data_IF_220784904974
#
_entry.id   IF_220784904974
#
_cell.length_a   1.000
_cell.length_b   1.000
_cell.length_c   1.000
_cell.angle_alpha   90.00
_cell.angle_beta   90.00
_cell.angle_gamma   90.00
#
_symmetry.space_group_name_H-M   'P 1'
#
loop_
_entity.id
_entity.type
_entity.pdbx_description
1 polymer ?
#
# COMPACT_ATOMS: atom_id res chain seq x y z
N UNK A 1 -7.74 8.50 16.55
CA UNK A 1 -8.17 7.42 14.80
C UNK A 1 -9.64 6.86 15.56
N UNK A 2 -9.07 5.62 16.40
CA UNK A 2 -10.13 4.57 16.97
C UNK A 2 -11.60 5.79 17.24
N UNK A 3 -11.12 6.53 18.40
CA UNK A 3 -12.13 7.36 19.01
C UNK A 3 -12.35 8.47 17.88
N UNK A 4 -11.95 8.80 17.34
CA UNK A 4 -12.52 10.34 16.43
C UNK A 4 -14.22 9.33 15.54
N UNK A 5 -13.54 7.83 14.86
CA UNK A 5 -14.32 6.68 14.13
C UNK A 5 -15.57 6.47 14.94
N UNK A 6 -15.45 6.17 16.87
CA UNK A 6 -16.53 6.04 17.17
C UNK A 6 -17.27 7.29 17.50
N UNK A 7 -16.39 8.05 18.05
CA UNK A 7 -17.80 9.68 18.63
C UNK A 7 -18.61 9.81 17.08
N UNK A 8 -17.75 9.37 15.76
CA UNK A 8 -18.99 10.17 14.56
C UNK A 8 -19.22 8.77 13.85
N UNK A 9 -19.63 8.01 14.86
CA UNK A 9 -20.84 6.49 14.58
C UNK A 9 -20.08 5.46 13.32
N UNK A 10 -18.70 5.59 13.24
CA UNK A 10 -18.89 4.79 12.12
C UNK A 10 -18.59 3.12 12.17
N UNK A 11 -19.03 2.46 12.33
CA UNK A 11 -19.35 1.16 12.94
C UNK A 11 -18.19 0.24 12.14
N UNK A 12 -17.89 -0.94 13.28
CA UNK A 12 -16.12 -1.22 12.91
C UNK A 12 -15.12 -0.78 12.78
N UNK A 13 -15.02 0.91 13.28
CA UNK A 13 -13.88 1.46 13.14
C UNK A 13 -12.20 1.12 13.50
N UNK A 14 -12.72 -0.06 14.32
CA UNK A 14 -11.48 -0.98 14.60
C UNK A 14 -10.73 -1.86 13.80
N UNK A 15 -11.21 -1.83 12.88
CA UNK A 15 -10.97 -3.13 11.84
C UNK A 15 -10.26 -1.98 10.50
N UNK A 16 -10.33 -0.82 10.33
CA UNK A 16 -9.84 0.67 9.61
C UNK A 16 -9.03 1.65 10.10
N UNK A 17 -9.09 1.29 11.87
CA UNK A 17 -7.91 2.53 12.49
C UNK A 17 -6.52 2.11 11.86
N UNK A 18 -5.76 0.98 12.44
CA UNK A 18 -4.89 0.43 11.76
C UNK A 18 -4.22 0.40 10.22
N UNK A 19 -5.32 0.61 9.59
CA UNK A 19 -4.86 0.97 7.80
C UNK A 19 -4.97 2.24 7.45
N UNK A 20 -5.37 2.85 8.41
CA UNK A 20 -5.91 4.59 8.37
C UNK A 20 -4.30 5.03 9.23
N UNK A 21 -4.19 4.31 10.07
CA UNK A 21 -3.27 4.96 10.51
C UNK A 21 -1.30 4.62 9.87
N UNK A 22 -1.47 3.40 9.35
CA UNK A 22 -0.21 3.33 8.44
C UNK A 22 -0.57 4.08 7.53
N UNK A 23 -1.50 4.38 6.16
CA UNK A 23 -1.44 5.51 5.54
C UNK A 23 -1.42 6.45 5.63
N UNK A 24 -0.86 7.19 7.34
CA UNK A 24 -0.54 8.07 7.71
C UNK A 24 -1.57 9.40 7.54
N UNK A 25 -2.72 8.94 7.88
CA UNK A 25 -3.94 9.75 7.93
C UNK A 25 -4.35 10.30 9.19
N UNK A 26 -4.70 11.41 9.61
CA UNK A 26 -4.66 11.72 10.24
C UNK A 26 -6.06 12.49 10.93
N UNK A 27 -6.42 12.72 12.02
CA UNK A 27 -7.88 13.04 12.59
C UNK A 27 -8.23 13.85 11.89
N UNK A 28 -8.02 14.85 11.89
CA UNK A 28 -8.04 16.55 11.25
C UNK A 28 -8.02 15.89 9.73
N UNK A 29 -7.76 14.83 8.65
CA UNK A 29 -7.95 14.97 7.43
C UNK A 29 -9.30 13.65 7.51
N UNK A 30 -10.10 12.99 8.36
CA UNK A 30 -10.75 12.96 8.80
C UNK A 30 -11.95 14.09 9.28
N UNK A 31 -11.84 15.19 9.30
CA UNK A 31 -12.87 16.40 10.05
C UNK A 31 -12.99 16.51 8.30
N UNK A 32 -12.17 17.01 7.80
CA UNK A 32 -12.00 17.47 6.29
C UNK A 32 -13.43 16.29 6.02
N UNK A 33 -13.12 15.32 5.47
CA UNK A 33 -13.78 14.54 4.69
C UNK A 33 -15.17 14.36 5.54
N UNK A 34 -15.33 14.50 7.19
CA UNK A 34 -16.66 15.01 7.82
C UNK A 34 -17.31 15.91 7.52
N UNK A 35 -16.73 17.14 6.86
CA UNK A 35 -17.31 18.77 6.60
C UNK A 35 -17.81 18.86 5.12
N UNK A 36 -17.25 17.55 4.12
CA UNK A 36 -17.79 17.16 2.71
C UNK A 36 -18.30 16.20 2.79
N UNK A 37 -19.42 15.50 3.37
CA UNK A 37 -20.02 14.39 2.93
C UNK A 37 -21.32 14.40 4.05
N UNK A 38 -22.71 14.13 3.36
CA UNK A 38 -23.54 13.99 4.59
C UNK A 38 -23.47 12.95 5.79
N UNK A 39 -23.72 13.38 7.07
CA UNK A 39 -23.67 12.71 8.58
C UNK A 39 -23.71 10.76 7.80
N UNK A 40 -24.88 10.75 7.49
CA UNK A 40 -25.56 9.46 7.01
C UNK A 40 -24.24 8.51 5.62
N UNK A 41 -23.65 9.41 5.17
CA UNK A 41 -22.74 8.49 4.29
C UNK A 41 -21.44 8.53 4.87
N UNK A 42 -20.90 9.51 5.85
CA UNK A 42 -19.81 9.45 6.12
C UNK A 42 -19.41 8.08 6.71
N UNK A 43 -20.05 6.75 7.25
CA UNK A 43 -19.20 5.54 7.63
C UNK A 43 -18.90 4.95 6.10
N UNK A 44 -19.55 4.70 5.32
CA UNK A 44 -19.83 4.63 3.53
C UNK A 44 -18.29 5.08 3.34
N UNK A 45 -18.07 6.55 3.52
CA UNK A 45 -17.20 7.44 2.66
C UNK A 45 -15.78 6.78 3.11
N UNK A 46 -15.97 6.39 4.67
CA UNK A 46 -14.49 6.29 5.45
C UNK A 46 -14.18 4.91 5.04
N UNK A 47 -15.35 3.90 4.55
CA UNK A 47 -14.88 2.23 4.07
C UNK A 47 -14.47 2.24 2.74
N UNK A 48 -14.77 3.41 2.10
CA UNK A 48 -14.59 3.51 0.46
C UNK A 48 -12.96 4.10 0.47
N UNK A 49 -12.72 4.65 1.65
CA UNK A 49 -11.03 5.61 1.36
C UNK A 49 -10.74 4.14 2.00
N UNK A 50 -10.66 3.39 3.23
CA UNK A 50 -9.96 2.01 3.57
C UNK A 50 -9.40 1.15 2.68
N UNK A 51 -10.81 0.92 1.85
CA UNK A 51 -10.36 -0.02 0.66
C UNK A 51 -9.64 0.78 -0.40
N UNK A 52 -9.69 1.92 -1.04
CA UNK A 52 -9.03 2.33 -1.71
C UNK A 52 -6.91 2.12 -1.26
N UNK A 53 -7.08 2.82 -0.07
CA UNK A 53 -5.74 2.66 0.49
C UNK A 53 -4.84 1.61 0.21
N UNK A 54 -5.90 -0.01 0.70
CA UNK A 54 -5.39 -1.61 0.70
C UNK A 54 -5.06 -1.56 -0.69
N UNK A 55 -5.81 -1.41 -1.78
CA UNK A 55 -5.64 -1.36 -3.32
C UNK A 55 -4.41 -0.21 -3.54
N UNK A 56 -4.30 0.24 -3.53
CA UNK A 56 -2.93 0.95 -3.78
C UNK A 56 -1.71 0.72 -2.95
N UNK A 57 -2.03 0.12 -1.75
CA UNK A 57 -0.71 -0.42 -1.24
C UNK A 57 -0.37 -2.01 -1.73
N UNK A 58 -1.34 -2.70 -2.37
CA UNK A 58 -1.17 -4.05 -2.94
C UNK A 58 -0.82 -3.68 -4.18
N UNK A 59 -0.82 -2.57 -5.18
CA UNK A 59 -0.99 -2.54 -6.33
C UNK A 59 1.29 -1.92 -5.92
N UNK A 60 1.27 -1.34 -5.34
CA UNK A 60 2.53 -0.55 -4.68
C UNK A 60 3.49 -1.50 -4.54
N UNK A 61 3.23 -2.97 -3.71
CA UNK A 61 3.38 -4.56 -3.11
C UNK A 61 3.94 -5.05 -4.53
N UNK A 62 2.95 -5.10 -5.69
CA UNK A 62 2.87 -5.65 -6.92
C UNK A 62 4.43 -5.29 -7.50
N UNK A 63 4.26 -3.58 -7.60
CA UNK A 63 5.24 -3.26 -8.49
C UNK A 63 6.76 -3.11 -8.14
N UNK A 64 6.81 -3.13 -6.67
CA UNK A 64 8.38 -3.59 -5.96
C UNK A 64 8.51 -5.06 -6.10
N UNK A 65 7.66 -6.08 -6.15
CA UNK A 65 7.65 -7.42 -6.15
C UNK A 65 8.63 -7.51 -8.08
N UNK A 66 7.88 -7.27 -8.76
CA UNK A 66 7.94 -6.76 -10.43
C UNK A 66 9.53 -6.48 -10.38
N UNK A 67 9.88 -5.42 -9.74
CA UNK A 67 11.05 -5.22 -9.80
C UNK A 67 12.58 -5.96 -9.10
N UNK A 68 11.92 -6.10 -8.16
CA UNK A 68 13.07 -6.94 -7.39
C UNK A 68 13.44 -8.53 -7.96
N UNK A 69 12.27 -9.04 -8.73
CA UNK A 69 12.45 -10.30 -9.82
C UNK A 69 13.37 -10.18 -11.13
N UNK A 70 12.87 -8.97 -11.81
CA UNK A 70 13.72 -8.57 -12.79
C UNK A 70 15.34 -7.67 -12.20
N UNK A 71 15.38 -7.42 -11.08
CA UNK A 71 16.88 -7.06 -10.60
C UNK A 71 17.49 -8.74 -10.45
N UNK A 72 16.95 -9.50 -9.44
CA UNK A 72 17.19 -10.89 -9.73
C UNK A 72 17.91 -11.56 -11.18
N UNK A 73 16.95 -11.59 -12.18
CA UNK A 73 17.04 -12.53 -13.27
C UNK A 73 18.00 -11.32 -13.56
N UNK A 74 18.39 -10.29 -14.21
CA UNK A 74 19.24 -9.53 -14.72
C UNK A 74 21.04 -9.75 -13.68
N UNK A 75 20.71 -10.21 -13.09
CA UNK A 75 22.51 -10.53 -11.75
C UNK A 75 22.26 -12.22 -11.96
N UNK A 76 21.62 -12.60 -12.41
CA UNK A 76 21.80 -14.16 -12.61
C UNK A 76 22.43 -13.86 -14.22
N UNK A 77 21.79 -13.61 -15.11
CA UNK A 77 22.39 -13.24 -16.49
C UNK A 77 23.21 -13.27 -16.21
N UNK A 78 24.03 -11.90 -15.78
CA UNK A 78 25.44 -11.63 -15.67
C UNK A 78 26.60 -12.22 -15.26
N UNK A 79 26.26 -13.03 -14.26
CA UNK A 79 26.98 -14.01 -13.97
C UNK A 79 26.80 -15.12 -14.75
N UNK A 80 26.21 -15.77 -15.76
CA UNK A 80 26.00 -16.78 -16.65
C UNK A 80 26.83 -16.27 -17.81
N UNK A 81 26.78 -14.68 -18.11
CA UNK A 81 28.06 -14.17 -19.26
C UNK A 81 29.37 -13.96 -18.54
N UNK A 82 29.63 -14.03 -17.33
CA UNK A 82 31.03 -13.40 -16.86
C UNK A 82 31.77 -15.02 -17.02
N UNK A 83 31.13 -16.20 -16.47
CA UNK A 83 31.22 -17.73 -16.59
C UNK A 83 31.61 -18.16 -18.24
N UNK A 84 30.82 -17.68 -18.71
CA UNK A 84 30.95 -18.43 -20.57
C UNK A 84 32.65 -17.35 -21.23
N UNK A 85 32.21 -16.27 -20.91
CA UNK A 85 33.61 -15.43 -20.75
C UNK A 85 35.37 -15.93 -20.29
N UNK A 86 34.94 -16.31 -19.10
CA UNK A 86 36.07 -16.66 -18.60
C UNK A 86 36.94 -17.97 -19.19
N UNK A 87 35.71 -18.66 -19.32
CA UNK A 87 35.87 -20.02 -20.14
C UNK A 87 36.32 -20.14 -21.67
N UNK A 88 35.93 -18.83 -22.46
CA UNK A 88 36.68 -18.93 -23.56
C UNK A 88 38.32 -18.59 -23.98
N UNK A 89 38.69 -17.92 -22.52
CA UNK A 89 39.68 -17.01 -22.54
C UNK A 89 40.93 -18.09 -22.35
N UNK A 90 40.73 -19.46 -22.39
CA UNK A 90 41.88 -20.50 -21.68
C UNK A 90 42.11 -21.53 -23.05
N UNK A 91 42.34 -21.13 -24.33
CA UNK A 91 42.24 -21.91 -25.28
C UNK A 91 43.31 -21.33 -25.91
#
# INVERSE_FOLDING_TARGET
>A
MLDWLDDHGVEDGWDFSGTQAAAGIQPDDLEKIAATVPKDTLGDAIRWLTKSFTAQDLAGAIVLSASSISKLVNAAKSFSFKDRDAGQNVD
#
